data_IF_525114335289
#
_entry.id   IF_525114335289
#
_cell.length_a   1.000
_cell.length_b   1.000
_cell.length_c   1.000
_cell.angle_alpha   90.00
_cell.angle_beta   90.00
_cell.angle_gamma   90.00
#
_symmetry.space_group_name_H-M   'P 1'
#
loop_
_entity.id
_entity.type
_entity.pdbx_description
1 polymer ?
#
# COMPACT_ATOMS: atom_id res chain seq x y z
N UNK A 1 28.75 -6.50 46.89
CA UNK A 1 27.95 -6.97 45.55
C UNK A 1 27.94 -6.75 44.44
N UNK A 2 27.67 -7.81 44.12
CA UNK A 2 27.61 -7.83 42.33
C UNK A 2 26.58 -7.78 41.65
N UNK A 3 26.86 -6.59 41.18
CA UNK A 3 25.81 -5.64 40.08
C UNK A 3 25.94 -6.78 39.01
N UNK A 4 24.76 -7.57 39.32
CA UNK A 4 23.90 -8.52 38.04
C UNK A 4 23.38 -7.01 37.04
N UNK A 5 24.56 -6.56 36.04
CA UNK A 5 24.01 -5.60 35.02
C UNK A 5 22.63 -6.34 34.79
N UNK A 6 21.27 -5.50 34.79
CA UNK A 6 20.27 -6.33 33.84
C UNK A 6 20.25 -6.14 32.88
N UNK A 7 19.92 -7.69 32.33
CA UNK A 7 20.33 -8.01 30.55
C UNK A 7 19.56 -7.08 29.84
N UNK A 8 20.33 -6.09 29.35
CA UNK A 8 19.73 -4.92 28.29
C UNK A 8 19.71 -5.85 27.02
N UNK A 9 18.43 -5.78 26.98
CA UNK A 9 17.76 -6.72 25.63
C UNK A 9 18.95 -6.04 24.12
N UNK A 10 19.99 -6.97 24.14
CA UNK A 10 20.85 -6.36 23.06
C UNK A 10 20.15 -6.96 21.87
N UNK A 11 20.14 -5.77 20.86
CA UNK A 11 20.13 -6.39 19.86
C UNK A 11 20.97 -6.69 18.81
N UNK A 12 21.32 -7.74 19.60
CA UNK A 12 22.31 -8.84 18.83
C UNK A 12 22.12 -9.35 17.09
N UNK A 13 22.72 -9.36 16.47
CA UNK A 13 23.21 -10.52 15.24
C UNK A 13 21.90 -11.37 15.25
N UNK A 14 21.94 -12.15 16.34
CA UNK A 14 20.52 -13.11 16.04
C UNK A 14 19.52 -12.85 16.22
N UNK A 15 18.96 -11.85 17.12
CA UNK A 15 17.41 -10.99 16.82
C UNK A 15 17.51 -10.20 15.47
N UNK A 16 18.68 -9.73 15.13
CA UNK A 16 18.48 -8.89 13.86
C UNK A 16 18.27 -9.76 12.85
N UNK A 17 18.65 -10.89 12.69
CA UNK A 17 18.18 -11.59 11.58
C UNK A 17 17.11 -12.44 11.79
N UNK A 18 16.69 -12.44 12.86
CA UNK A 18 15.28 -13.20 13.36
C UNK A 18 14.20 -11.99 12.58
N UNK A 19 14.15 -10.73 13.51
CA UNK A 19 13.89 -9.93 12.62
C UNK A 19 13.34 -9.25 11.48
N UNK A 20 14.93 -9.36 10.43
CA UNK A 20 14.72 -9.52 8.77
C UNK A 20 13.91 -10.47 8.18
N UNK A 21 13.95 -12.29 9.08
CA UNK A 21 13.34 -12.86 7.82
C UNK A 21 11.70 -12.78 8.28
N UNK A 22 11.84 -12.19 9.52
CA UNK A 22 9.76 -11.93 9.99
C UNK A 22 9.51 -11.35 9.01
N UNK A 23 10.08 -9.78 8.65
CA UNK A 23 9.77 -9.19 8.25
C UNK A 23 9.81 -9.67 6.55
N UNK A 24 10.70 -10.25 6.20
CA UNK A 24 10.56 -10.66 4.66
C UNK A 24 9.67 -12.16 4.27
N UNK A 25 9.23 -12.33 5.58
CA UNK A 25 7.99 -13.51 5.39
C UNK A 25 6.52 -12.81 5.29
N UNK A 26 6.50 -11.04 5.42
CA UNK A 26 5.37 -10.45 5.08
C UNK A 26 5.24 -10.25 6.37
N UNK A 27 4.92 -10.49 7.68
CA UNK A 27 5.06 -9.51 8.88
C UNK A 27 4.76 -8.40 8.87
N UNK A 28 4.09 -7.70 9.46
CA UNK A 28 4.78 -6.10 10.13
C UNK A 28 5.35 -6.36 10.89
N UNK A 29 6.00 -4.70 10.66
CA UNK A 29 7.04 -4.08 11.45
C UNK A 29 7.09 -4.49 13.22
N UNK A 30 5.96 -4.47 13.64
CA UNK A 30 5.64 -4.69 15.43
C UNK A 30 5.33 -6.06 15.38
N UNK A 31 4.86 -6.87 14.73
CA UNK A 31 4.94 -8.27 14.62
C UNK A 31 6.48 -8.70 14.61
N UNK A 32 6.84 -8.80 13.31
CA UNK A 32 7.96 -8.85 13.31
C UNK A 32 9.22 -8.88 14.79
N UNK A 33 8.68 -7.93 15.41
CA UNK A 33 9.90 -6.97 16.73
C UNK A 33 9.47 -7.99 17.49
N UNK A 34 8.15 -8.13 17.64
CA UNK A 34 7.77 -9.27 19.24
C UNK A 34 8.07 -10.40 18.70
N UNK A 35 8.43 -11.12 17.33
CA UNK A 35 8.42 -12.43 17.44
C UNK A 35 10.36 -12.82 17.22
N UNK A 36 11.04 -11.13 17.08
CA UNK A 36 12.51 -11.17 17.60
C UNK A 36 12.76 -11.00 19.08
N UNK A 37 11.87 -10.75 20.00
CA UNK A 37 11.84 -10.29 21.31
C UNK A 37 12.50 -9.35 21.77
N UNK A 38 12.19 -8.43 20.62
CA UNK A 38 12.57 -6.88 20.61
C UNK A 38 11.69 -5.67 20.65
N UNK A 39 11.80 -4.61 21.50
CA UNK A 39 11.19 -3.21 21.36
C UNK A 39 11.06 -2.76 20.05
N UNK A 40 9.83 -2.52 19.31
CA UNK A 40 9.66 -2.11 18.07
C UNK A 40 10.27 -0.59 17.65
N UNK A 41 10.70 0.27 18.22
CA UNK A 41 11.54 1.27 18.28
C UNK A 41 12.84 0.91 18.04
N UNK A 42 13.27 -0.63 18.43
CA UNK A 42 14.98 -0.72 18.31
C UNK A 42 14.68 -0.74 16.89
N UNK A 43 14.67 -1.51 15.98
CA UNK A 43 14.86 -2.25 14.62
C UNK A 43 15.25 -0.36 13.74
N UNK A 44 14.42 0.52 13.60
CA UNK A 44 14.40 1.81 12.60
C UNK A 44 15.33 2.41 13.70
N UNK A 45 15.87 2.78 14.68
CA UNK A 45 16.91 2.84 15.58
C UNK A 45 18.24 2.92 14.90
N UNK A 46 18.67 1.87 14.94
CA UNK A 46 19.59 0.76 14.29
C UNK A 46 19.83 0.65 12.94
N UNK A 47 18.83 1.04 11.99
CA UNK A 47 18.68 1.43 10.43
C UNK A 47 19.66 2.33 10.25
N UNK A 48 19.37 3.50 11.05
CA UNK A 48 19.54 4.96 10.60
C UNK A 48 21.19 5.44 11.22
N UNK A 49 21.86 4.03 12.03
CA UNK A 49 22.90 4.24 12.53
C UNK A 49 24.17 3.14 12.12
N UNK A 50 23.31 2.10 11.24
CA UNK A 50 23.81 1.15 10.51
C UNK A 50 23.54 0.65 9.27
N UNK A 51 24.26 1.44 8.61
CA UNK A 51 23.83 1.39 6.77
C UNK A 51 23.68 0.06 6.31
N UNK A 52 24.50 -0.99 6.48
CA UNK A 52 24.21 -2.11 6.22
C UNK A 52 22.66 -2.92 6.66
N UNK A 53 22.44 -2.88 7.91
CA UNK A 53 21.28 -2.98 8.31
C UNK A 53 20.02 -2.29 7.57
N UNK A 54 20.24 -1.40 7.59
CA UNK A 54 19.36 -0.33 6.79
C UNK A 54 18.93 -1.33 5.57
N UNK A 55 20.08 -1.47 4.95
CA UNK A 55 20.04 -2.11 3.24
C UNK A 55 18.82 -2.88 3.42
N UNK A 56 19.82 -4.18 4.38
CA UNK A 56 19.08 -5.44 4.57
C UNK A 56 17.45 -5.14 5.25
N UNK A 57 16.83 -4.48 6.00
CA UNK A 57 15.98 -3.68 5.90
C UNK A 57 14.97 -3.77 4.92
N UNK A 58 15.46 -2.84 3.94
CA UNK A 58 14.95 -2.19 2.63
C UNK A 58 14.56 -3.47 1.78
N UNK A 59 15.52 -4.36 1.82
CA UNK A 59 15.31 -5.59 0.86
C UNK A 59 14.18 -6.55 1.73
N UNK A 60 14.51 -6.31 2.79
CA UNK A 60 13.04 -8.05 3.74
C UNK A 60 12.19 -7.11 3.88
N UNK A 61 11.92 -5.84 3.50
CA UNK A 61 10.25 -5.20 3.67
C UNK A 61 10.01 -5.25 1.99
N UNK A 62 10.70 -5.48 1.03
CA UNK A 62 10.49 -5.47 -0.31
C UNK A 62 9.87 -7.12 -0.49
N UNK A 63 10.81 -8.17 -0.24
CA UNK A 63 10.57 -9.21 0.02
C UNK A 63 9.24 -9.82 0.82
N UNK A 64 9.06 -8.93 1.71
CA UNK A 64 7.81 -9.12 2.39
C UNK A 64 6.70 -8.51 1.59
N UNK A 65 6.69 -7.53 1.02
CA UNK A 65 5.85 -7.01 0.33
C UNK A 65 4.94 -7.81 -0.75
N UNK A 66 5.98 -8.82 -1.62
CA UNK A 66 6.16 -9.01 -2.67
C UNK A 66 4.98 -10.81 -2.02
N UNK A 67 5.52 -11.40 -0.39
CA UNK A 67 4.60 -12.08 -0.18
C UNK A 67 3.15 -11.76 0.19
N UNK A 68 3.24 -10.43 0.97
CA UNK A 68 1.72 -10.17 1.00
C UNK A 68 0.98 -10.03 -0.08
N UNK A 69 1.59 -9.20 -1.12
CA UNK A 69 1.15 -9.29 -2.47
C UNK A 69 0.61 -10.80 -3.42
N UNK A 70 1.12 -12.03 -3.12
CA UNK A 70 1.09 -13.30 -3.58
C UNK A 70 -0.19 -13.58 -2.69
N UNK A 71 -0.03 -13.59 -1.50
CA UNK A 71 -1.27 -14.31 -0.38
C UNK A 71 -2.40 -13.63 -1.23
N UNK A 72 -2.57 -12.47 -1.62
CA UNK A 72 -3.98 -12.20 -2.05
C UNK A 72 -4.24 -12.70 -2.80
N UNK A 73 -6.09 -13.37 -2.62
CA UNK A 73 -6.66 -13.99 -3.58
C UNK A 73 -6.60 -13.16 -4.73
N UNK A 74 -7.14 -14.05 -6.00
CA UNK A 74 -7.39 -13.84 -7.31
C UNK A 74 -8.38 -12.97 -7.34
N UNK A 75 -9.11 -11.87 -8.21
CA UNK A 75 -10.12 -10.91 -8.47
C UNK A 75 -10.21 -9.59 -8.75
N UNK A 76 -11.15 -8.96 -8.48
CA UNK A 76 -11.41 -7.56 -9.38
C UNK A 76 -10.50 -6.78 -8.60
N UNK A 77 -10.26 -6.75 -7.00
CA UNK A 77 -9.49 -5.60 -6.49
C UNK A 77 -7.94 -6.24 -6.66
N UNK A 78 -7.34 -7.62 -6.92
CA UNK A 78 -6.21 -7.86 -6.97
C UNK A 78 -5.93 -7.09 -8.55
N UNK A 79 -6.84 -7.34 -9.83
CA UNK A 79 -6.80 -6.39 -11.18
C UNK A 79 -6.68 -5.46 -10.75
N UNK A 80 -7.47 -4.22 -10.28
CA UNK A 80 -7.65 -2.80 -10.26
C UNK A 80 -6.70 -2.11 -9.27
N UNK A 81 -6.26 -3.07 -7.98
CA UNK A 81 -5.69 -2.03 -7.08
C UNK A 81 -3.91 -2.79 -6.78
N UNK A 82 -4.11 -3.96 -7.58
CA UNK A 82 -2.46 -4.83 -7.35
C UNK A 82 -1.41 -4.69 -8.95
N UNK A 83 -2.88 -4.53 -9.93
CA UNK A 83 -2.04 -4.47 -10.93
C UNK A 83 -1.89 -6.06 -11.90
N UNK A 84 -2.57 -7.06 -11.59
CA UNK A 84 -2.64 -8.60 -11.55
C UNK A 84 -3.62 -8.54 -12.99
N UNK A 85 -2.66 -9.58 -13.98
CA UNK A 85 -3.72 -9.20 -15.63
C UNK A 85 -3.67 -11.06 -15.71
N UNK A 86 -3.62 -11.54 -14.93
CA UNK A 86 -3.98 -13.12 -15.48
C UNK A 86 -5.33 -13.44 -15.39
N UNK A 87 -6.18 -14.71 -16.09
CA UNK A 87 -7.27 -14.77 -16.82
C UNK A 87 -8.18 -14.72 -15.66
N UNK A 88 -8.24 -15.00 -14.65
CA UNK A 88 -8.77 -15.25 -13.05
C UNK A 88 -9.46 -13.51 -13.05
N UNK A 89 -8.20 -13.21 -12.69
CA UNK A 89 -8.49 -11.51 -12.64
C UNK A 89 -9.07 -10.89 -13.25
N UNK A 90 -9.22 -10.97 -15.00
CA UNK A 90 -9.50 -9.92 -15.97
C UNK A 90 -10.17 -10.78 -15.97
N UNK A 91 -11.26 -12.00 -16.19
CA UNK A 91 -12.33 -12.61 -15.66
C UNK A 91 -13.12 -11.62 -14.79
N UNK A 92 -13.05 -11.70 -13.84
CA UNK A 92 -13.50 -11.11 -12.26
C UNK A 92 -13.60 -9.35 -12.57
N UNK A 93 -12.74 -8.93 -13.51
CA UNK A 93 -13.25 -7.30 -13.66
C UNK A 93 -13.60 -7.44 -14.92
N UNK A 94 -13.92 -8.06 -15.28
CA UNK A 94 -15.04 -7.93 -16.46
C UNK A 94 -16.63 -8.18 -16.35
N UNK A 95 -16.66 -9.38 -15.40
CA UNK A 95 -17.80 -9.81 -14.66
C UNK A 95 -18.51 -8.62 -13.46
N UNK A 96 -17.32 -7.83 -12.94
CA UNK A 96 -17.20 -7.06 -12.35
C UNK A 96 -18.17 -5.24 -12.49
N UNK A 97 -17.45 -5.38 -14.19
CA UNK A 97 -18.09 -4.40 -14.91
C UNK A 97 -19.20 -4.26 -15.51
N UNK A 98 -19.56 -5.57 -15.73
CA UNK A 98 -20.94 -5.93 -16.52
C UNK A 98 -21.94 -5.61 -15.41
N UNK A 99 -21.86 -6.14 -13.98
CA UNK A 99 -23.01 -6.34 -12.88
C UNK A 99 -22.94 -4.45 -12.79
N UNK A 100 -21.81 -3.54 -13.14
CA UNK A 100 -22.28 -2.25 -12.48
C UNK A 100 -22.93 -2.12 -13.31
N UNK A 101 -22.85 -1.70 -14.69
CA UNK A 101 -23.89 -1.92 -16.10
C UNK A 101 -25.13 -2.22 -15.67
N UNK A 102 -25.11 -3.19 -15.25
CA UNK A 102 -26.99 -3.64 -15.78
C UNK A 102 -27.46 -3.23 -14.04
N UNK A 103 -26.56 -2.82 -12.89
CA UNK A 103 -26.94 -2.19 -11.86
C UNK A 103 -27.09 -0.50 -12.20
N UNK A 104 -26.65 -0.33 -13.09
CA UNK A 104 -26.90 1.08 -13.62
C UNK A 104 -27.73 1.79 -14.65
N UNK A 105 -28.47 0.20 -15.37
CA UNK A 105 -29.92 0.48 -15.95
C UNK A 105 -30.73 0.48 -14.84
N UNK A 106 -31.93 1.92 -14.97
CA UNK A 106 -32.87 1.71 -14.10
C UNK A 106 -33.67 1.04 -14.66
N UNK A 107 -34.13 -0.06 -13.36
CA UNK A 107 -35.65 -0.73 -13.50
C UNK A 107 -36.84 0.42 -14.83
N UNK A 108 -37.00 -0.05 -15.58
CA UNK A 108 -37.90 0.52 -16.53
C UNK A 108 -38.59 1.53 -15.64
N UNK A 109 -38.45 2.67 -15.88
CA UNK A 109 -39.27 3.74 -15.74
C UNK A 109 -40.77 3.43 -16.63
N UNK A 110 -42.08 3.01 -16.02
CA UNK A 110 -43.19 2.95 -16.08
C UNK A 110 -43.23 4.96 -16.46
N UNK A 111 -43.50 5.38 -17.44
CA UNK A 111 -43.73 6.87 -17.98
C UNK A 111 -42.86 7.97 -17.28
N UNK A 112 -42.39 7.89 -18.89
CA UNK A 112 -41.90 9.68 -19.08
C UNK A 112 -41.81 9.76 -20.61
N UNK A 113 -42.55 9.89 -21.40
CA UNK A 113 -42.30 10.53 -22.67
C UNK A 113 -41.70 11.60 -22.49
N UNK A 114 -40.86 11.95 -23.76
CA UNK A 114 -40.28 13.44 -23.96
C UNK A 114 -39.01 13.83 -22.80
N UNK A 115 -37.66 14.44 -23.12
CA UNK A 115 -37.81 14.87 -24.04
C UNK A 115 -36.43 15.00 -24.61
N UNK A 116 -36.00 15.32 -26.26
CA UNK A 116 -35.05 14.77 -26.73
C UNK A 116 -34.09 15.83 -26.37
N UNK A 117 -32.34 15.11 -26.31
CA UNK A 117 -31.31 16.11 -26.48
C UNK A 117 -30.89 17.21 -25.81
N UNK A 118 -30.92 17.76 -24.54
CA UNK A 118 -29.77 18.47 -24.10
C UNK A 118 -28.64 18.13 -24.10
N UNK A 119 -27.88 18.35 -25.28
CA UNK A 119 -26.46 18.69 -24.92
C UNK A 119 -26.04 20.19 -23.88
N UNK A 120 -25.54 19.64 -22.61
CA UNK A 120 -25.03 20.59 -21.74
C UNK A 120 -23.79 21.17 -22.23
N UNK A 121 -24.02 22.07 -22.65
CA UNK A 121 -22.75 23.24 -23.18
C UNK A 121 -21.85 23.54 -22.01
N UNK A 122 -20.82 22.39 -21.33
CA UNK A 122 -19.68 23.39 -21.03
C UNK A 122 -18.83 24.30 -20.96
N UNK A 123 -19.62 25.63 -20.60
CA UNK A 123 -18.80 26.65 -20.63
C UNK A 123 -17.48 26.51 -19.71
N UNK A 124 -16.38 27.01 -20.84
CA UNK A 124 -15.26 27.13 -19.60
C UNK A 124 -14.97 28.64 -18.94
N UNK A 125 -15.12 28.35 -17.70
CA UNK A 125 -15.25 29.17 -16.61
C UNK A 125 -13.30 30.08 -17.18
N UNK A 126 -12.89 30.96 -16.39
CA UNK A 126 -11.32 31.26 -16.85
C UNK A 126 -10.80 31.11 -15.39
N UNK A 127 -10.12 30.46 -15.33
CA UNK A 127 -9.04 30.06 -14.56
C UNK A 127 -8.07 31.02 -13.97
N UNK A 128 -8.68 31.65 -13.01
CA UNK A 128 -7.96 32.44 -11.90
C UNK A 128 -6.61 32.34 -11.94
N UNK A 129 -5.39 32.10 -12.41
CA UNK A 129 -3.99 32.08 -12.84
C UNK A 129 -3.49 32.81 -11.17
N UNK A 130 -3.44 32.21 -9.96
CA UNK A 130 -3.19 32.83 -9.16
C UNK A 130 -1.46 32.62 -9.47
N UNK A 131 -0.74 33.66 -9.97
CA UNK A 131 0.64 34.33 -9.65
C UNK A 131 1.12 33.97 -8.41
N UNK A 132 1.91 33.80 -8.02
CA UNK A 132 2.92 34.22 -7.36
C UNK A 132 4.20 33.25 -8.08
N UNK A 133 4.87 34.82 -8.08
CA UNK A 133 6.02 34.66 -9.15
C UNK A 133 7.27 34.47 -8.34
N UNK A 134 8.56 33.70 -8.93
CA UNK A 134 9.92 33.63 -8.17
C UNK A 134 10.69 34.95 -7.86
N UNK A 135 10.96 35.11 -6.84
CA UNK A 135 12.34 35.67 -6.77
C UNK A 135 13.22 34.91 -6.46
N UNK A 136 14.31 34.40 -7.15
CA UNK A 136 15.67 33.93 -7.12
C UNK A 136 16.98 35.18 -7.80
N UNK A 137 17.25 35.90 -7.14
CA UNK A 137 18.63 36.04 -7.56
C UNK A 137 19.62 36.77 -6.40
N UNK A 138 20.57 37.52 -6.09
CA UNK A 138 22.03 36.95 -6.78
C UNK A 138 22.99 36.60 -5.05
#
# INVERSE_FOLDING_TARGET
>A
MTYTATNRDVFDDAKRQRYLDAVAAGMTLADAAATAGIHHNVPPRHARTDPAFGRALADAKTAGRKVRRENVAHGEYRYNCLGCRCDVCCTAATKGRAKRRAAAQPAEAEGQSGVAGQVREIRPEPKSFSSFLLARAS
#
